data_IF_494640906255
#
_entry.id   IF_494640906255
#
_cell.length_a   1.000
_cell.length_b   1.000
_cell.length_c   1.000
_cell.angle_alpha   90.00
_cell.angle_beta   90.00
_cell.angle_gamma   90.00
#
_symmetry.space_group_name_H-M   'P 1'
#
loop_
_entity.id
_entity.type
_entity.pdbx_description
1 polymer ?
#
# COMPACT_ATOMS: atom_id res chain seq x y z
N UNK A 1 2.61 -20.11 -50.12
CA UNK A 1 1.75 -18.97 -49.65
C UNK A 1 1.76 -19.61 -48.36
N UNK A 2 2.73 -19.82 -47.45
CA UNK A 2 2.80 -20.62 -46.03
C UNK A 2 3.71 -19.63 -44.94
N UNK A 3 4.83 -18.34 -45.08
CA UNK A 3 5.36 -18.07 -44.22
C UNK A 3 4.87 -16.95 -43.35
N UNK A 4 3.68 -16.57 -44.00
CA UNK A 4 3.30 -15.28 -42.97
C UNK A 4 2.36 -15.86 -41.28
N UNK A 5 2.23 -17.05 -41.60
CA UNK A 5 0.74 -17.63 -40.48
C UNK A 5 1.83 -17.72 -38.92
N UNK A 6 3.68 -18.39 -39.19
CA UNK A 6 4.44 -19.05 -38.57
C UNK A 6 4.78 -17.91 -37.41
N UNK A 7 4.71 -16.73 -38.18
CA UNK A 7 5.20 -15.30 -37.35
C UNK A 7 4.15 -14.64 -36.44
N UNK A 8 3.10 -14.62 -36.76
CA UNK A 8 1.95 -13.87 -36.43
C UNK A 8 1.58 -15.29 -34.74
N UNK A 9 1.67 -16.26 -34.64
CA UNK A 9 1.50 -17.32 -33.63
C UNK A 9 2.95 -17.38 -32.65
N UNK A 10 4.46 -16.76 -32.87
CA UNK A 10 5.12 -16.71 -31.89
C UNK A 10 4.78 -15.56 -31.42
N UNK A 11 4.52 -14.40 -31.86
CA UNK A 11 4.03 -13.16 -31.21
C UNK A 11 2.90 -13.20 -30.25
N UNK A 12 2.09 -14.09 -30.56
CA UNK A 12 1.16 -13.99 -29.27
C UNK A 12 1.71 -14.91 -28.38
N UNK A 13 2.54 -16.17 -28.48
CA UNK A 13 2.90 -16.73 -27.04
C UNK A 13 3.89 -15.80 -26.56
N UNK A 14 4.33 -15.08 -27.35
CA UNK A 14 5.37 -13.70 -26.38
C UNK A 14 4.92 -13.09 -25.57
N UNK A 15 3.51 -12.49 -25.90
CA UNK A 15 2.85 -11.53 -25.16
C UNK A 15 2.16 -12.42 -24.20
N UNK A 16 1.45 -13.21 -23.87
CA UNK A 16 0.86 -13.70 -22.37
C UNK A 16 1.75 -14.36 -21.56
N UNK A 17 3.69 -14.32 -21.62
CA UNK A 17 4.29 -14.61 -20.43
C UNK A 17 4.63 -13.34 -19.92
N UNK A 18 3.28 -12.60 -19.95
CA UNK A 18 3.47 -11.19 -18.77
C UNK A 18 3.76 -11.48 -17.38
N UNK A 19 4.84 -11.80 -17.69
CA UNK A 19 5.87 -11.75 -15.75
C UNK A 19 4.47 -11.28 -15.13
N UNK A 20 4.03 -11.59 -14.37
CA UNK A 20 3.19 -11.21 -12.90
C UNK A 20 4.39 -11.11 -12.08
N UNK A 21 5.32 -9.49 -12.31
CA UNK A 21 5.75 -9.53 -11.34
C UNK A 21 5.19 -8.86 -10.42
N UNK A 22 5.26 -9.73 -9.07
CA UNK A 22 4.64 -9.19 -7.81
C UNK A 22 5.84 -8.12 -7.44
N UNK A 23 5.63 -6.59 -7.59
CA UNK A 23 6.30 -6.26 -6.89
C UNK A 23 6.08 -6.44 -5.28
N UNK A 24 7.35 -6.67 -4.92
CA UNK A 24 7.90 -6.76 -3.28
C UNK A 24 8.29 -5.56 -3.53
N UNK A 25 7.02 -4.20 -2.80
CA UNK A 25 7.17 -3.59 -2.57
C UNK A 25 8.17 -3.61 -1.44
N UNK A 26 9.73 -3.14 -1.59
CA UNK A 26 10.66 -3.05 -0.07
C UNK A 26 10.40 -1.98 0.52
N UNK A 27 9.24 -2.34 1.51
CA UNK A 27 8.32 -1.64 2.86
C UNK A 27 9.45 -1.36 3.00
N UNK A 28 10.83 0.11 3.12
CA UNK A 28 11.46 0.64 3.93
C UNK A 28 11.08 0.26 5.67
N UNK A 29 12.08 -0.38 6.20
CA UNK A 29 11.87 -0.92 7.28
C UNK A 29 12.10 0.75 8.10
N UNK A 30 10.89 0.95 8.96
CA UNK A 30 11.35 2.64 9.89
C UNK A 30 11.36 1.76 10.94
N UNK A 31 12.79 2.30 12.03
CA UNK A 31 13.16 2.31 12.73
C UNK A 31 12.83 3.39 13.79
N UNK A 32 11.67 3.81 13.94
CA UNK A 32 11.12 4.23 14.74
C UNK A 32 10.07 3.74 15.29
N UNK A 33 9.21 4.34 16.45
CA UNK A 33 7.93 3.56 16.88
C UNK A 33 7.00 4.69 17.57
N UNK A 34 6.07 4.32 17.36
CA UNK A 34 4.49 4.86 17.77
C UNK A 34 4.62 5.13 19.55
N UNK A 35 4.83 6.14 20.05
CA UNK A 35 4.79 6.60 21.49
C UNK A 35 3.33 7.08 22.15
N UNK A 36 3.26 6.70 23.29
CA UNK A 36 1.80 6.81 23.83
C UNK A 36 2.11 8.50 24.04
N UNK A 37 1.18 9.66 23.64
CA UNK A 37 0.84 10.47 24.12
C UNK A 37 0.56 11.33 25.24
N UNK A 38 0.21 10.27 26.45
CA UNK A 38 0.40 10.61 27.37
C UNK A 38 1.26 10.11 28.15
N UNK A 39 2.38 9.10 27.75
CA UNK A 39 3.16 8.42 29.12
C UNK A 39 4.15 8.23 28.40
N UNK A 40 4.43 8.36 27.08
CA UNK A 40 5.77 8.61 26.08
C UNK A 40 6.17 7.18 26.54
N UNK A 41 5.01 6.11 26.57
CA UNK A 41 5.79 4.59 26.46
C UNK A 41 5.60 4.19 24.78
N UNK A 42 6.67 3.25 24.41
CA UNK A 42 6.65 2.83 23.41
C UNK A 42 5.47 1.91 23.30
N UNK A 43 4.40 1.90 22.32
CA UNK A 43 3.41 1.29 21.74
C UNK A 43 3.92 -0.09 20.89
N UNK A 44 4.28 0.37 19.81
CA UNK A 44 4.48 -0.14 18.75
C UNK A 44 5.84 0.21 17.87
N UNK A 45 6.47 -0.73 17.16
CA UNK A 45 7.46 -0.08 15.79
C UNK A 45 6.79 0.53 14.69
N UNK A 46 7.06 1.57 14.19
CA UNK A 46 6.45 2.15 13.28
C UNK A 46 6.30 1.44 12.20
N UNK A 47 7.32 0.42 11.65
CA UNK A 47 6.94 -0.76 10.52
C UNK A 47 5.82 -1.44 10.96
N UNK A 48 4.98 -1.96 11.91
CA UNK A 48 3.82 -2.46 11.52
C UNK A 48 2.54 -1.10 11.41
N UNK A 49 2.52 -0.58 10.55
CA UNK A 49 1.47 0.09 10.31
C UNK A 49 1.27 -0.07 8.70
N UNK A 50 -0.08 -0.74 8.54
CA UNK A 50 -0.65 -1.51 7.02
C UNK A 50 -1.73 -0.35 6.72
N UNK A 51 -1.46 0.01 5.84
CA UNK A 51 -2.84 0.58 4.73
C UNK A 51 -3.49 -0.26 4.77
N UNK A 52 -4.75 -0.08 5.22
CA UNK A 52 -6.06 -0.62 5.21
C UNK A 52 -7.13 -0.03 5.25
N UNK A 53 -7.72 0.50 4.11
CA UNK A 53 -8.88 1.05 3.66
C UNK A 53 -10.42 0.83 4.41
N UNK A 54 -10.84 1.34 5.11
CA UNK A 54 -12.05 1.67 5.69
C UNK A 54 -13.11 1.94 4.69
N UNK A 55 -14.36 1.52 5.08
CA UNK A 55 -15.41 0.95 4.29
C UNK A 55 -16.05 2.29 4.71
N UNK A 56 -15.99 2.58 5.77
CA UNK A 56 -16.44 4.54 6.55
C UNK A 56 -15.65 5.61 6.67
N UNK A 57 -14.30 5.33 5.94
CA UNK A 57 -13.64 6.49 5.85
C UNK A 57 -14.66 7.63 4.60
N UNK A 58 -14.40 8.70 5.46
CA UNK A 58 -15.01 10.14 5.14
C UNK A 58 -14.20 10.83 3.82
N UNK A 59 -12.42 11.18 4.44
CA UNK A 59 -11.55 11.43 3.94
C UNK A 59 -10.39 10.72 3.57
N UNK A 60 -9.33 10.35 2.78
CA UNK A 60 -8.38 9.71 2.65
C UNK A 60 -7.19 10.43 2.22
N UNK A 61 -5.66 10.48 2.64
CA UNK A 61 -4.78 11.49 2.25
C UNK A 61 -3.54 10.46 2.83
N UNK A 62 -2.67 10.91 1.77
CA UNK A 62 -1.45 10.14 2.00
C UNK A 62 -0.12 11.18 3.05
N UNK A 63 0.20 11.38 3.91
CA UNK A 63 1.23 11.61 4.80
C UNK A 63 2.30 10.84 5.33
N UNK A 64 3.76 11.29 5.06
CA UNK A 64 5.46 10.81 6.07
C UNK A 64 5.14 10.61 6.86
N UNK A 65 5.03 9.62 8.00
CA UNK A 65 4.86 9.82 9.30
C UNK A 65 5.70 8.79 9.89
N UNK A 66 6.57 8.87 10.84
CA UNK A 66 7.30 7.96 11.53
C UNK A 66 8.77 7.38 10.54
N UNK A 67 9.01 7.98 9.91
CA UNK A 67 10.40 7.84 9.05
C UNK A 67 9.65 6.72 7.93
N UNK A 68 7.96 6.93 7.49
CA UNK A 68 7.64 5.72 6.56
C UNK A 68 6.89 7.09 5.69
N UNK A 69 7.06 7.05 4.04
CA UNK A 69 6.42 7.36 3.22
C UNK A 69 4.85 7.22 2.60
N UNK A 70 4.26 8.30 2.34
CA UNK A 70 3.02 7.42 1.64
C UNK A 70 2.08 6.63 2.69
N UNK A 71 2.14 7.05 3.93
CA UNK A 71 0.92 6.35 5.09
C UNK A 71 0.08 6.92 4.63
N UNK A 72 -0.95 5.77 4.44
CA UNK A 72 -2.85 6.14 4.17
C UNK A 72 -3.63 6.49 5.77
N UNK A 73 -3.98 7.66 5.83
CA UNK A 73 -4.60 8.31 6.97
C UNK A 73 -5.24 8.39 6.48
N UNK A 74 -6.61 7.98 7.10
CA UNK A 74 -8.25 8.36 6.61
C UNK A 74 -9.05 8.63 8.26
N UNK A 75 -9.97 9.81 7.65
CA UNK A 75 -10.60 10.19 8.70
C UNK A 75 -12.02 9.35 8.83
N UNK A 76 -12.80 9.16 10.12
CA UNK A 76 -13.73 8.60 10.28
C UNK A 76 -14.80 9.10 11.37
N UNK A 77 -15.90 8.95 10.85
CA UNK A 77 -17.08 10.17 12.13
C UNK A 77 -17.57 8.60 12.58
N UNK A 78 -17.32 8.64 13.88
CA UNK A 78 -18.19 7.91 15.01
C UNK A 78 -19.42 7.91 14.98
N UNK A 79 -20.43 6.88 15.80
CA UNK A 79 -21.81 7.12 15.72
C UNK A 79 -22.08 8.57 16.79
N UNK A 80 -21.68 9.31 17.20
CA UNK A 80 -21.90 10.64 17.62
C UNK A 80 -21.43 11.31 17.26
N UNK A 81 -21.31 11.10 15.71
CA UNK A 81 -20.56 12.37 15.07
C UNK A 81 -19.65 13.17 15.13
N UNK A 82 -18.65 12.04 16.25
CA UNK A 82 -17.10 13.08 16.41
C UNK A 82 -16.44 12.43 15.23
N UNK A 83 -15.66 13.38 14.14
CA UNK A 83 -14.74 13.21 13.48
C UNK A 83 -13.21 13.14 14.07
N UNK A 84 -12.53 11.81 13.88
CA UNK A 84 -11.10 11.46 13.77
C UNK A 84 -10.12 10.91 13.35
#
# INVERSE_FOLDING_TARGET
MTGINVYIFSFWIFWASSIESTEEETVKKSTDFLLCRYCGFNVAPASTLVNLKSPAAEEIYNQSLFGLDNVEVQSLKNPLGIQV
#
